data_IF_284774020551
#
_entry.id   IF_284774020551
#
_cell.length_a   1.000
_cell.length_b   1.000
_cell.length_c   1.000
_cell.angle_alpha   90.00
_cell.angle_beta   90.00
_cell.angle_gamma   90.00
#
_symmetry.space_group_name_H-M   'P 1'
#
loop_
_entity.id
_entity.type
_entity.pdbx_description
1 polymer ?
#
# COMPACT_ATOMS: atom_id res chain seq x y z
N UNK A 1 -9.89 -2.27 -6.06
CA UNK A 1 -10.11 -1.98 -4.69
C UNK A 1 -10.37 -0.80 -3.70
N UNK A 2 -11.26 -0.15 -3.08
CA UNK A 2 -11.16 0.79 -2.29
C UNK A 2 -10.04 1.14 -1.76
N UNK A 3 -9.71 2.77 -1.34
CA UNK A 3 -8.22 3.21 -0.52
C UNK A 3 -8.82 2.68 0.71
N UNK A 4 -9.99 2.63 0.99
CA UNK A 4 -9.63 2.06 3.07
C UNK A 4 -8.98 0.71 2.61
N UNK A 5 -9.50 -0.38 1.98
CA UNK A 5 -9.22 -1.59 1.96
C UNK A 5 -7.51 -1.50 1.69
N UNK A 6 -7.76 -1.05 0.49
CA UNK A 6 -5.48 -0.51 0.54
C UNK A 6 -5.08 0.02 1.82
N UNK A 7 -5.31 1.04 2.78
CA UNK A 7 -5.09 1.14 3.62
C UNK A 7 -4.92 -0.29 4.73
N UNK A 8 -6.07 -1.02 5.04
CA UNK A 8 -6.10 -2.09 6.00
C UNK A 8 -5.29 -3.19 5.14
N UNK A 9 -5.39 -3.54 4.08
CA UNK A 9 -3.65 -4.14 3.56
C UNK A 9 -2.84 -4.06 4.10
N UNK A 10 -2.19 -2.56 3.67
CA UNK A 10 -1.27 -1.96 4.33
C UNK A 10 -0.50 -2.16 6.12
N UNK A 11 -1.58 -2.34 6.35
CA UNK A 11 -1.81 -2.18 8.13
C UNK A 11 -1.42 -3.79 8.29
N UNK A 12 -1.92 -4.67 7.53
CA UNK A 12 -1.49 -6.50 7.81
C UNK A 12 0.02 -6.70 7.38
N UNK A 13 0.39 -5.59 6.76
CA UNK A 13 1.91 -5.97 5.66
C UNK A 13 2.83 -4.98 7.13
N UNK A 14 2.15 -4.40 8.34
CA UNK A 14 2.94 -3.59 8.98
C UNK A 14 3.82 -1.91 8.76
N UNK A 15 2.99 -1.98 7.26
CA UNK A 15 3.48 -0.28 7.05
C UNK A 15 2.44 0.59 8.16
N UNK A 16 3.09 1.59 8.15
CA UNK A 16 2.40 3.17 8.79
C UNK A 16 1.31 3.61 7.73
N UNK A 17 -0.04 3.14 8.21
CA UNK A 17 -0.67 3.68 7.47
C UNK A 17 -0.78 5.06 7.51
N UNK A 18 -0.67 5.55 8.49
CA UNK A 18 -1.32 7.40 9.01
C UNK A 18 0.51 7.83 8.23
N UNK A 19 1.54 7.52 8.71
CA UNK A 19 2.46 8.15 7.19
C UNK A 19 2.30 7.90 5.97
N UNK A 20 1.33 7.22 5.24
CA UNK A 20 0.81 6.83 3.87
C UNK A 20 -0.17 8.17 3.71
N UNK A 21 -1.21 7.79 4.58
CA UNK A 21 -2.32 8.66 4.51
C UNK A 21 -1.79 10.74 4.68
N UNK A 22 -0.54 11.08 5.29
CA UNK A 22 -0.05 12.05 5.08
C UNK A 22 0.64 12.42 3.90
N UNK A 23 1.02 11.56 3.08
CA UNK A 23 1.58 11.71 2.32
C UNK A 23 0.91 12.27 1.17
N UNK A 24 -0.67 11.97 1.20
CA UNK A 24 -1.47 12.64 0.44
C UNK A 24 -1.57 11.63 -1.10
N UNK A 25 -0.99 10.66 -1.86
CA UNK A 25 -0.35 10.22 -2.19
C UNK A 25 -2.09 10.09 -3.52
N UNK A 26 -1.92 10.57 -5.05
CA UNK A 26 -3.02 10.13 -5.79
C UNK A 26 -3.24 8.41 -5.90
N UNK A 27 -4.17 8.77 -6.60
CA UNK A 27 -4.66 6.97 -7.25
C UNK A 27 -3.69 6.09 -7.72
N UNK A 28 -3.15 7.20 -8.58
CA UNK A 28 -2.16 6.21 -9.21
C UNK A 28 -0.85 6.02 -8.54
N UNK A 29 -0.38 6.91 -8.09
CA UNK A 29 0.28 6.55 -7.30
C UNK A 29 0.36 5.63 -5.95
N UNK A 30 -0.91 4.92 -4.98
CA UNK A 30 -1.24 4.26 -4.28
C UNK A 30 -1.26 3.23 -5.16
N UNK A 31 -1.98 2.73 -6.47
CA UNK A 31 -1.88 1.41 -7.72
C UNK A 31 -0.10 1.55 -7.83
N UNK A 32 0.72 2.34 -8.19
CA UNK A 32 2.55 1.79 -8.15
C UNK A 32 2.83 1.53 -6.57
N UNK A 33 1.96 2.06 -5.76
CA UNK A 33 2.63 1.30 -4.45
C UNK A 33 2.19 -0.20 -4.22
N UNK A 34 0.94 0.20 -4.36
CA UNK A 34 0.67 -1.78 -4.19
C UNK A 34 0.94 -2.56 -5.19
N UNK A 35 1.52 -2.45 -6.71
CA UNK A 35 1.98 -2.83 -7.69
C UNK A 35 3.59 -3.61 -6.93
N UNK A 36 4.22 -2.68 -6.48
CA UNK A 36 5.68 -2.75 -5.55
C UNK A 36 5.13 -3.46 -4.42
N UNK A 37 4.48 -3.39 -3.60
CA UNK A 37 4.51 -4.11 -2.70
C UNK A 37 4.55 -5.34 -2.77
N UNK A 38 3.04 -5.78 -3.99
CA UNK A 38 2.56 -7.59 -4.43
C UNK A 38 4.20 -7.77 -4.85
N UNK A 39 4.68 -7.20 -5.52
CA UNK A 39 6.25 -7.70 -6.30
C UNK A 39 6.90 -8.01 -5.34
N UNK A 40 7.56 -7.67 -4.50
CA UNK A 40 8.23 -7.56 -3.19
C UNK A 40 8.37 -8.97 -2.52
N UNK A 41 6.52 -9.03 -1.95
CA UNK A 41 6.20 -10.24 -1.16
C UNK A 41 5.96 -11.68 -1.95
N UNK A 42 5.82 -11.64 -3.73
CA UNK A 42 6.39 -12.41 -4.35
C UNK A 42 7.54 -13.07 -4.35
N UNK A 43 8.34 -12.16 -4.40
CA UNK A 43 9.83 -12.29 -4.56
C UNK A 43 10.36 -12.42 -2.85
N UNK A 44 9.86 -12.42 -1.94
CA UNK A 44 10.26 -12.89 -0.64
C UNK A 44 9.32 -14.29 -0.05
N UNK A 45 9.49 -15.12 -1.40
CA UNK A 45 8.67 -16.94 -1.28
C UNK A 45 9.26 -17.35 -1.87
#
# INVERSE_FOLDING_TARGET
MTRDMFYERLGSFGVNVALIKKLNFTDEELAAFEDRLTKLMENRR
#
